data_IF_654406917623
#
_entry.id   IF_654406917623
#
_cell.length_a   1.000
_cell.length_b   1.000
_cell.length_c   1.000
_cell.angle_alpha   90.00
_cell.angle_beta   90.00
_cell.angle_gamma   90.00
#
_symmetry.space_group_name_H-M   'P 1'
#
loop_
_entity.id
_entity.type
_entity.pdbx_description
1 polymer ?
#
# COMPACT_ATOMS: atom_id res chain seq x y z
N UNK A 1 14.07 -14.68 -24.46
CA UNK A 1 12.88 -14.61 -23.55
C UNK A 1 13.34 -14.32 -22.16
N UNK A 2 12.77 -12.95 -21.42
CA UNK A 2 13.03 -12.50 -20.47
C UNK A 2 12.25 -13.77 -19.49
N UNK A 3 13.27 -14.04 -18.25
CA UNK A 3 12.23 -14.82 -17.21
C UNK A 3 12.97 -13.87 -15.57
N UNK A 4 11.67 -13.49 -14.90
CA UNK A 4 11.78 -12.60 -13.61
C UNK A 4 11.88 -13.90 -12.39
N UNK A 5 13.30 -13.77 -11.43
CA UNK A 5 13.29 -14.64 -10.17
C UNK A 5 13.39 -13.68 -9.23
N UNK A 6 12.17 -13.91 -8.28
CA UNK A 6 11.98 -13.15 -7.08
C UNK A 6 13.42 -13.05 -6.08
N UNK A 7 13.60 -11.66 -5.61
CA UNK A 7 14.92 -11.21 -4.91
C UNK A 7 15.34 -12.18 -4.09
N UNK A 8 14.31 -12.84 -3.18
CA UNK A 8 14.42 -13.59 -2.04
C UNK A 8 14.80 -15.11 -2.71
N UNK A 9 15.27 -15.47 -3.70
CA UNK A 9 15.27 -16.28 -4.31
C UNK A 9 16.78 -16.16 -4.83
N UNK A 10 17.31 -15.01 -5.30
CA UNK A 10 18.86 -14.73 -4.96
C UNK A 10 19.67 -14.47 -4.17
N UNK A 11 18.89 -13.71 -2.86
CA UNK A 11 19.61 -13.60 -2.16
C UNK A 11 20.49 -14.24 -1.26
N UNK A 12 20.57 -15.75 -1.27
CA UNK A 12 21.17 -16.92 -0.66
C UNK A 12 22.93 -16.44 -1.66
N UNK A 13 22.71 -16.37 -2.69
CA UNK A 13 24.22 -16.02 -3.95
C UNK A 13 24.52 -14.60 -3.69
N UNK A 14 24.45 -13.72 -3.04
CA UNK A 14 25.16 -12.86 -3.05
C UNK A 14 26.00 -12.43 -2.07
N UNK A 15 27.42 -12.10 -2.86
CA UNK A 15 28.68 -12.62 -2.08
C UNK A 15 28.40 -11.17 -0.90
N UNK A 16 29.25 -10.61 -0.23
CA UNK A 16 29.27 -9.68 0.90
C UNK A 16 29.60 -8.56 0.45
N UNK A 17 30.25 -7.82 -0.50
CA UNK A 17 30.25 -6.58 -1.29
C UNK A 17 29.20 -6.33 -2.13
N UNK A 18 28.13 -5.23 -2.02
CA UNK A 18 27.51 -5.15 -3.11
C UNK A 18 28.11 -3.81 -4.27
N UNK A 19 28.07 -4.69 -5.27
CA UNK A 19 28.37 -4.03 -6.37
C UNK A 19 27.66 -4.90 -8.02
N UNK A 20 27.49 -4.15 -8.43
CA UNK A 20 26.14 -4.95 -9.68
C UNK A 20 27.36 -6.05 -10.43
N UNK A 21 28.33 -5.81 -10.19
CA UNK A 21 29.40 -7.86 -10.44
C UNK A 21 28.54 -8.71 -9.93
N UNK A 22 28.75 -8.49 -8.59
CA UNK A 22 28.18 -10.00 -7.77
C UNK A 22 26.57 -9.75 -7.65
N UNK A 23 26.19 -8.98 -7.83
CA UNK A 23 24.58 -8.77 -8.15
C UNK A 23 23.83 -9.66 -9.59
N UNK A 24 24.96 -9.49 -10.55
CA UNK A 24 25.08 -10.25 -12.05
C UNK A 24 25.12 -11.72 -11.70
N UNK A 25 26.46 -11.93 -10.64
CA UNK A 25 27.04 -13.58 -10.70
C UNK A 25 25.68 -13.68 -10.03
N UNK A 26 25.77 -13.33 -9.04
CA UNK A 26 24.07 -14.31 -8.56
C UNK A 26 22.81 -14.36 -8.78
N UNK A 27 22.48 -13.56 -9.67
CA UNK A 27 21.45 -13.54 -10.41
C UNK A 27 21.62 -15.22 -11.68
N UNK A 28 22.92 -14.93 -12.23
CA UNK A 28 23.27 -16.61 -13.02
C UNK A 28 23.59 -17.10 -12.35
N UNK A 29 23.96 -17.65 -11.09
CA UNK A 29 24.32 -18.79 -10.18
C UNK A 29 22.59 -19.14 -9.88
N UNK A 30 21.97 -18.14 -9.71
CA UNK A 30 20.45 -18.81 -9.14
C UNK A 30 19.73 -19.62 -10.53
N UNK A 31 19.68 -18.51 -12.14
CA UNK A 31 19.38 -19.20 -12.83
C UNK A 31 19.41 -20.09 -13.18
N UNK A 32 20.37 -20.39 -12.98
CA UNK A 32 21.05 -22.11 -13.16
C UNK A 32 20.27 -23.09 -12.69
N UNK A 33 19.73 -23.08 -11.36
CA UNK A 33 19.63 -24.21 -10.50
C UNK A 33 18.16 -25.11 -10.93
N UNK A 34 18.22 -25.91 -10.96
CA UNK A 34 17.36 -26.71 -11.74
C UNK A 34 15.93 -26.58 -10.99
N UNK A 35 16.16 -26.46 -9.38
CA UNK A 35 14.87 -26.38 -8.37
C UNK A 35 14.48 -24.57 -8.52
N UNK A 36 14.71 -23.72 -9.25
CA UNK A 36 14.64 -22.72 -9.75
C UNK A 36 13.27 -21.98 -10.09
N UNK A 37 12.23 -21.41 -8.96
CA UNK A 37 11.24 -20.72 -9.25
C UNK A 37 10.97 -19.60 -9.87
N UNK A 38 10.65 -19.33 -11.17
CA UNK A 38 10.57 -18.36 -12.16
C UNK A 38 9.32 -17.41 -12.27
N UNK A 39 9.47 -16.15 -11.78
CA UNK A 39 7.92 -15.51 -11.00
C UNK A 39 7.27 -15.25 -13.05
N UNK A 40 5.97 -15.55 -13.04
CA UNK A 40 4.94 -15.23 -13.97
C UNK A 40 5.07 -13.48 -14.29
N UNK A 41 5.14 -13.35 -15.35
CA UNK A 41 5.34 -11.93 -15.57
C UNK A 41 3.88 -11.25 -15.99
N UNK A 42 3.86 -10.29 -15.14
CA UNK A 42 2.08 -9.71 -14.91
C UNK A 42 1.91 -9.11 -16.26
N UNK A 43 0.46 -9.01 -16.39
CA UNK A 43 -0.15 -8.86 -17.77
C UNK A 43 -0.13 -7.30 -17.77
N UNK A 44 -0.34 -6.35 -19.01
CA UNK A 44 -0.55 -5.26 -18.89
C UNK A 44 -1.48 -4.43 -18.14
N UNK A 45 -2.83 -5.27 -18.22
CA UNK A 45 -3.65 -5.22 -17.33
C UNK A 45 -3.68 -5.22 -15.72
N UNK A 46 -3.09 -6.27 -15.30
CA UNK A 46 -2.60 -6.42 -14.26
C UNK A 46 -1.77 -5.24 -13.55
N UNK A 47 -0.52 -5.40 -14.58
CA UNK A 47 0.32 -3.75 -13.92
C UNK A 47 -0.61 -2.55 -13.55
N UNK A 48 -1.27 -1.95 -14.73
CA UNK A 48 -1.76 -0.75 -14.97
C UNK A 48 -3.19 -1.06 -13.28
N UNK A 49 -3.95 -1.78 -13.48
CA UNK A 49 -4.49 -2.09 -11.76
C UNK A 49 -3.37 -2.34 -10.75
N UNK A 50 -2.63 -2.66 -10.52
CA UNK A 50 -1.56 -2.37 -9.38
C UNK A 50 -1.02 -1.15 -9.08
N UNK A 51 -0.76 0.02 -10.27
CA UNK A 51 -0.64 0.99 -10.45
C UNK A 51 -1.46 1.91 -9.42
N UNK A 52 -2.84 1.27 -9.31
CA UNK A 52 -3.81 2.26 -8.94
C UNK A 52 -4.11 1.58 -7.45
N UNK A 53 -3.76 0.54 -6.97
CA UNK A 53 -3.18 0.05 -5.60
C UNK A 53 -1.84 0.99 -4.96
N UNK A 54 -1.19 1.28 -5.65
CA UNK A 54 0.30 1.53 -5.26
C UNK A 54 -0.03 3.45 -4.67
N UNK A 55 -0.66 3.63 -5.97
CA UNK A 55 -1.16 5.25 -5.80
C UNK A 55 -1.44 5.68 -4.63
N UNK A 56 -3.19 4.81 -4.85
CA UNK A 56 -3.19 4.83 -3.15
C UNK A 56 -2.89 4.74 -1.93
N UNK A 57 -2.62 3.40 -1.89
CA UNK A 57 -1.10 3.12 -0.49
C UNK A 57 -0.59 4.32 -0.83
N UNK A 58 0.54 4.99 -1.23
CA UNK A 58 0.99 6.34 -1.02
C UNK A 58 0.42 7.09 -0.45
N UNK A 59 -0.96 7.51 -1.11
CA UNK A 59 -2.18 8.64 -0.59
C UNK A 59 -1.94 8.40 1.21
N UNK A 60 -2.69 7.01 1.35
CA UNK A 60 -2.91 6.57 2.94
C UNK A 60 -1.56 6.78 3.30
N UNK A 61 -0.37 6.96 3.35
CA UNK A 61 0.63 6.68 3.70
C UNK A 61 1.18 8.25 3.98
N UNK A 62 0.98 8.96 3.04
CA UNK A 62 1.32 10.81 2.92
C UNK A 62 0.23 11.67 4.27
N UNK A 63 -1.28 11.21 3.59
CA UNK A 63 -2.05 11.44 4.92
C UNK A 63 -1.61 10.95 6.55
N UNK A 64 -1.27 9.50 6.59
CA UNK A 64 -1.50 9.10 7.63
C UNK A 64 0.33 9.92 8.44
N UNK A 65 1.16 10.29 7.33
CA UNK A 65 2.59 11.12 8.14
C UNK A 65 1.63 12.71 8.71
N UNK A 66 1.00 13.12 7.55
CA UNK A 66 0.30 14.36 7.54
C UNK A 66 -0.10 14.59 9.27
N UNK A 67 -1.04 13.45 9.35
CA UNK A 67 -2.12 13.42 10.76
C UNK A 67 -0.79 13.52 11.79
N UNK A 68 0.20 12.41 11.94
CA UNK A 68 1.37 12.49 12.94
C UNK A 68 1.86 13.88 13.06
N UNK A 69 2.41 14.50 11.96
CA UNK A 69 3.10 16.25 11.80
C UNK A 69 1.91 16.62 12.82
N UNK A 70 0.66 16.63 12.49
CA UNK A 70 -0.52 17.65 12.73
C UNK A 70 0.01 17.24 14.63
N UNK A 71 -0.20 15.98 15.07
CA UNK A 71 -0.42 15.66 16.46
C UNK A 71 0.67 15.93 17.38
N UNK A 72 2.05 15.91 16.67
CA UNK A 72 3.52 16.01 17.31
C UNK A 72 3.38 17.70 17.39
N UNK A 73 2.90 18.49 16.48
CA UNK A 73 3.22 19.99 16.81
C UNK A 73 2.33 20.31 17.81
N UNK A 74 0.82 19.78 17.90
CA UNK A 74 0.24 20.08 19.15
C UNK A 74 0.69 19.16 20.37
N UNK A 75 1.14 18.19 19.98
CA UNK A 75 1.73 17.25 21.10
C UNK A 75 2.93 18.48 22.52
N UNK A 76 3.57 19.72 21.33
CA UNK A 76 4.43 20.52 22.11
C UNK A 76 3.89 21.62 22.78
N UNK A 77 2.76 21.90 22.93
CA UNK A 77 1.89 22.99 23.12
C UNK A 77 0.84 22.18 24.14
N UNK A 78 1.36 20.95 24.69
CA UNK A 78 0.23 20.08 25.63
C UNK A 78 -0.82 19.63 25.16
N UNK A 79 -1.62 19.42 24.06
CA UNK A 79 -2.81 19.45 23.34
C UNK A 79 -2.35 18.56 23.01
N UNK A 80 -2.88 17.28 24.08
CA UNK A 80 -2.44 15.50 23.49
C UNK A 80 -4.07 14.96 23.06
N UNK A 81 -4.08 14.72 21.50
CA UNK A 81 -4.62 13.30 21.06
C UNK A 81 -4.60 12.47 20.55
N UNK A 82 -5.60 11.26 20.67
CA UNK A 82 -5.89 9.61 20.24
C UNK A 82 -5.01 9.47 18.67
N UNK A 83 -4.41 8.28 18.88
CA UNK A 83 -4.17 8.16 17.18
C UNK A 83 -5.40 7.97 16.19
N UNK A 84 -5.19 8.25 15.33
CA UNK A 84 -6.50 8.17 14.12
C UNK A 84 -6.60 9.42 13.65
N UNK A 85 -7.27 9.17 12.14
CA UNK A 85 -8.19 10.06 11.83
C UNK A 85 -9.87 10.70 12.24
N UNK A 86 -10.64 9.87 12.97
CA UNK A 86 -11.40 9.56 13.72
C UNK A 86 -11.62 11.09 14.96
N UNK A 87 -10.32 11.30 15.27
CA UNK A 87 -10.16 12.47 16.09
C UNK A 87 -9.65 14.04 15.33
N UNK A 88 -9.99 13.95 14.36
CA UNK A 88 -9.12 15.18 13.43
C UNK A 88 -10.50 16.76 14.02
N UNK A 89 -11.51 16.11 13.68
CA UNK A 89 -13.00 16.88 14.58
C UNK A 89 -12.16 17.81 15.69
N UNK A 90 -11.94 17.03 16.42
CA UNK A 90 -11.79 17.30 18.16
C UNK A 90 -10.38 18.79 18.04
N UNK A 91 -9.70 18.22 16.48
CA UNK A 91 -8.33 19.55 16.49
C UNK A 91 -9.13 20.54 15.76
N UNK A 92 -9.77 20.15 14.58
CA UNK A 92 -10.61 21.75 13.91
C UNK A 92 -11.45 22.42 15.06
N UNK A 93 -12.09 21.54 16.12
CA UNK A 93 -12.59 22.38 17.19
C UNK A 93 -11.84 23.37 18.37
N UNK A 94 -10.25 22.37 18.51
CA UNK A 94 -9.31 23.74 19.25
C UNK A 94 -8.99 24.56 18.18
N UNK A 95 -8.92 24.55 17.11
CA UNK A 95 -8.01 25.24 16.10
C UNK A 95 -9.15 26.24 16.09
N UNK A 96 -10.94 26.15 15.96
CA UNK A 96 -11.13 27.33 16.05
C UNK A 96 -12.02 28.40 17.32
N UNK A 97 -11.55 27.62 18.26
CA UNK A 97 -11.46 28.28 19.62
C UNK A 97 -11.11 29.85 19.57
N UNK A 98 -11.86 30.78 19.84
CA UNK A 98 -11.35 31.98 20.26
C UNK A 98 -11.07 31.94 21.86
N UNK A 99 -10.90 31.05 22.12
CA UNK A 99 -9.35 31.38 23.65
C UNK A 99 -8.74 30.33 23.50
N UNK A 100 -8.13 29.90 21.98
CA UNK A 100 -7.48 28.55 21.77
C UNK A 100 -5.63 29.11 22.46
N UNK A 101 -5.52 28.91 23.05
CA UNK A 101 -3.88 29.41 23.69
C UNK A 101 -2.52 28.94 22.67
N UNK A 102 -2.70 28.46 21.57
CA UNK A 102 -2.02 27.91 20.84
C UNK A 102 -1.46 29.76 20.20
N UNK A 103 -0.26 29.94 19.39
CA UNK A 103 0.52 30.67 18.96
C UNK A 103 -0.37 31.06 17.81
N UNK A 104 -0.45 31.97 17.04
CA UNK A 104 -1.24 32.17 15.74
C UNK A 104 -0.84 31.43 14.60
N UNK A 105 0.84 31.99 14.71
CA UNK A 105 1.70 30.94 13.40
C UNK A 105 1.11 29.43 13.55
N UNK A 106 1.13 28.71 14.94
CA UNK A 106 1.09 27.61 15.03
C UNK A 106 -0.53 27.17 14.85
N UNK A 107 -1.44 27.67 15.23
CA UNK A 107 -2.51 27.85 14.32
C UNK A 107 -3.05 27.35 13.22
N UNK A 108 -2.01 28.82 12.36
CA UNK A 108 -2.06 28.91 10.74
C UNK A 108 -1.08 27.64 10.18
N UNK A 109 -0.15 26.71 10.47
CA UNK A 109 0.10 25.75 10.02
C UNK A 109 -0.60 25.05 10.40
N UNK A 110 -0.87 24.07 11.55
CA UNK A 110 -1.83 23.29 11.79
C UNK A 110 -3.30 23.32 10.88
N UNK A 111 -3.86 24.52 10.88
CA UNK A 111 -4.83 24.40 9.82
C UNK A 111 -4.05 24.32 7.91
N UNK A 112 -3.47 24.40 7.71
CA UNK A 112 -2.78 24.23 6.43
C UNK A 112 -2.40 22.69 6.58
N UNK A 113 -2.04 21.68 7.49
CA UNK A 113 -1.55 20.57 7.85
C UNK A 113 -3.36 20.33 7.11
N UNK A 114 -4.51 20.43 8.28
CA UNK A 114 -5.65 19.96 8.22
C UNK A 114 -6.33 19.90 6.77
N UNK A 115 -6.24 21.06 5.67
CA UNK A 115 -6.51 21.10 4.43
C UNK A 115 -5.81 20.50 3.56
N UNK A 116 -4.61 19.56 3.86
CA UNK A 116 -3.61 18.81 3.45
C UNK A 116 -4.27 17.32 3.31
N UNK A 117 -4.96 17.40 4.46
CA UNK A 117 -5.15 15.87 5.05
C UNK A 117 -6.31 16.00 4.03
N UNK A 118 -7.42 16.78 4.16
CA UNK A 118 -8.73 17.10 3.44
C UNK A 118 -8.20 16.04 2.43
N UNK A 119 -7.80 17.18 1.77
CA UNK A 119 -7.41 17.21 -0.16
C UNK A 119 -6.77 15.56 -0.33
N UNK A 120 -6.10 14.74 0.79
CA UNK A 120 -5.53 13.28 0.35
C UNK A 120 -6.50 12.46 0.66
N UNK A 121 -7.65 12.92 1.80
CA UNK A 121 -8.79 11.88 1.70
C UNK A 121 -9.58 12.46 0.61
N UNK A 122 -9.69 12.43 0.13
CA UNK A 122 -10.75 12.92 -0.90
C UNK A 122 -10.13 12.39 -2.07
N UNK A 123 -9.08 12.65 -2.37
CA UNK A 123 -7.88 11.41 -3.37
C UNK A 123 -7.83 10.15 -2.83
N UNK A 124 -8.05 10.10 -1.76
CA UNK A 124 -8.35 8.40 -1.42
C UNK A 124 -9.76 7.70 -1.60
N UNK A 125 -10.71 8.68 -1.29
CA UNK A 125 -11.97 8.50 -2.07
C UNK A 125 -12.23 8.05 -3.30
N UNK A 126 -11.67 9.02 -4.34
CA UNK A 126 -11.59 8.51 -5.53
C UNK A 126 -11.32 7.43 -6.41
N UNK A 127 -9.87 7.53 -5.27
CA UNK A 127 -9.41 6.01 -5.57
C UNK A 127 -10.13 4.69 -5.57
N UNK A 128 -10.66 4.95 -4.33
CA UNK A 128 -11.19 3.86 -3.92
C UNK A 128 -12.77 3.43 -4.67
N UNK A 129 -13.68 4.48 -5.30
CA UNK A 129 -14.57 4.40 -6.21
C UNK A 129 -13.83 3.86 -7.65
N UNK A 130 -12.87 4.01 -7.88
CA UNK A 130 -12.11 3.60 -9.13
C UNK A 130 -12.19 2.35 -9.12
N UNK A 131 -11.57 1.86 -7.79
CA UNK A 131 -11.02 0.38 -7.69
C UNK A 131 -12.68 -0.64 -7.80
N UNK A 132 -13.26 -0.03 -7.11
CA UNK A 132 -14.97 -0.77 -6.83
C UNK A 132 -15.48 -0.92 -8.25
N UNK A 133 -14.88 -0.06 -9.03
CA UNK A 133 -16.07 0.16 -10.35
C UNK A 133 -14.89 -0.66 -11.48
N UNK A 134 -13.56 -0.75 -11.13
CA UNK A 134 -12.86 -1.94 -11.99
C UNK A 134 -13.79 -3.05 -11.18
N UNK A 135 -13.57 -3.34 -10.06
CA UNK A 135 -14.05 -4.72 -9.48
C UNK A 135 -15.46 -5.40 -10.26
N UNK A 136 -16.18 -4.49 -10.27
CA UNK A 136 -17.73 -4.63 -11.14
C UNK A 136 -17.32 -4.67 -12.47
N UNK A 137 -16.51 -4.69 -13.20
CA UNK A 137 -16.83 -5.07 -14.59
C UNK A 137 -15.30 -5.98 -14.84
N UNK A 138 -14.83 -6.45 -13.66
CA UNK A 138 -13.75 -8.04 -13.81
C UNK A 138 -14.77 -8.99 -13.34
N UNK A 139 -15.01 -10.04 -14.32
CA UNK A 139 -15.35 -11.46 -13.49
C UNK A 139 -14.99 -11.89 -12.68
N UNK A 140 -13.37 -12.01 -12.71
CA UNK A 140 -12.74 -12.66 -12.04
C UNK A 140 -13.00 -11.81 -10.49
N UNK A 141 -13.01 -10.72 -10.07
CA UNK A 141 -13.09 -10.27 -8.88
C UNK A 141 -14.73 -10.20 -8.35
N UNK A 142 -15.51 -10.20 -9.42
CA UNK A 142 -17.29 -10.62 -9.66
C UNK A 142 -17.02 -12.02 -8.55
N UNK A 143 -16.54 -13.13 -9.65
CA UNK A 143 -16.29 -14.10 -8.84
C UNK A 143 -15.95 -14.76 -7.01
N UNK A 144 -14.49 -13.79 -7.58
CA UNK A 144 -14.40 -13.64 -5.87
C UNK A 144 -14.74 -12.94 -4.50
N UNK A 145 -15.71 -12.45 -5.29
CA UNK A 145 -16.86 -11.79 -4.03
C UNK A 145 -17.53 -12.44 -3.93
N UNK A 146 -18.29 -13.56 -4.29
CA UNK A 146 -19.09 -14.89 -3.74
C UNK A 146 -18.74 -15.08 -2.39
N UNK A 147 -17.43 -15.10 -2.48
CA UNK A 147 -16.73 -15.46 -0.95
C UNK A 147 -16.59 -14.36 0.38
N UNK A 148 -17.55 -15.37 1.40
CA UNK A 148 -17.59 -14.58 2.58
C UNK A 148 -16.06 -13.61 3.22
N UNK A 149 -16.36 -12.24 3.13
CA UNK A 149 -15.16 -11.56 4.11
C UNK A 149 -14.19 -10.70 2.54
N UNK A 150 -14.58 -11.42 1.19
CA UNK A 150 -13.48 -10.69 -0.01
C UNK A 150 -14.50 -9.98 -0.52
N UNK A 151 -13.89 -8.48 -0.12
CA UNK A 151 -15.15 -7.58 -0.65
C UNK A 151 -14.27 -6.90 -2.18
N UNK A 152 -14.32 -5.70 -2.74
CA UNK A 152 -14.53 -5.28 -4.38
C UNK A 152 -12.57 -5.06 -4.12
N UNK A 153 -12.34 -4.51 -3.20
CA UNK A 153 -11.01 -4.36 -3.09
C UNK A 153 -9.44 -5.14 -3.31
N UNK A 154 -10.22 -6.11 -2.14
CA UNK A 154 -9.41 -7.78 -1.76
C UNK A 154 -10.04 -8.34 -3.39
N UNK A 155 -10.50 -8.36 -3.65
CA UNK A 155 -11.00 -9.20 -5.50
C UNK A 155 -10.27 -8.65 -6.27
N UNK A 156 -10.18 -7.30 -6.42
CA UNK A 156 -9.59 -7.01 -7.61
C UNK A 156 -7.83 -6.76 -7.36
N UNK A 157 -7.60 -6.73 -5.35
CA UNK A 157 -5.98 -6.93 -5.19
C UNK A 157 -5.39 -8.29 -6.01
N UNK A 158 -6.20 -9.14 -5.55
CA UNK A 158 -5.73 -10.73 -5.54
C UNK A 158 -5.74 -10.63 -7.28
N UNK A 159 -6.49 -10.06 -7.85
CA UNK A 159 -6.66 -10.27 -9.49
C UNK A 159 -5.09 -9.81 -9.94
N UNK A 160 -5.11 -7.75 -9.67
CA UNK A 160 -3.92 -7.46 -9.63
C UNK A 160 -2.59 -7.93 -9.60
N UNK A 161 -2.30 -8.58 -8.67
CA UNK A 161 -1.20 -9.12 -7.85
C UNK A 161 -0.96 -10.37 -7.72
N UNK A 162 -1.94 -11.52 -7.53
CA UNK A 162 -1.77 -12.55 -7.72
C UNK A 162 -0.71 -13.10 -9.02
N UNK A 163 0.18 -14.12 -8.74
CA UNK A 163 -0.07 -14.83 -10.10
C UNK A 163 -0.85 -15.82 -10.64
N UNK A 164 -0.36 -16.41 -11.86
CA UNK A 164 -1.56 -17.45 -12.00
C UNK A 164 -1.51 -18.65 -10.92
N UNK A 165 -2.96 -18.72 -10.78
CA UNK A 165 -3.53 -19.90 -9.98
C UNK A 165 -2.55 -21.67 -9.81
N UNK A 166 -2.38 -21.70 -11.49
CA UNK A 166 -1.93 -22.82 -11.57
C UNK A 166 -0.95 -22.86 -11.03
N UNK A 167 0.10 -22.38 -10.34
CA UNK A 167 1.25 -21.79 -10.30
C UNK A 167 1.11 -22.39 -8.22
N UNK A 168 -0.04 -22.72 -7.47
CA UNK A 168 -0.08 -22.95 -6.59
C UNK A 168 -0.46 -24.55 -6.44
N UNK A 169 -0.08 -25.39 -5.85
CA UNK A 169 -0.11 -26.56 -5.81
C UNK A 169 -1.52 -26.75 -4.93
N UNK A 170 -1.72 -25.63 -4.05
CA UNK A 170 -3.15 -26.14 -3.35
C UNK A 170 -3.72 -24.84 -2.64
N UNK A 171 -4.94 -24.85 -1.81
CA UNK A 171 -5.70 -23.52 -1.20
C UNK A 171 -4.52 -23.44 -0.59
N UNK A 172 -3.47 -24.38 0.16
CA UNK A 172 -2.98 -23.83 1.74
C UNK A 172 -1.31 -22.88 1.20
N UNK A 173 -1.01 -23.35 -0.18
CA UNK A 173 0.70 -22.56 -1.00
C UNK A 173 -0.14 -20.78 -1.05
N UNK A 174 -1.32 -21.05 -1.91
CA UNK A 174 -2.21 -19.09 -1.77
C UNK A 174 -2.52 -18.80 -0.48
N UNK A 175 -2.69 -19.59 0.57
CA UNK A 175 -3.17 -18.77 1.79
C UNK A 175 -1.81 -18.13 2.33
N UNK A 176 -0.47 -19.39 2.52
CA UNK A 176 0.70 -18.73 2.92
C UNK A 176 1.16 -17.41 2.05
N UNK A 177 1.06 -17.45 0.16
CA UNK A 177 1.21 -16.42 -0.46
C UNK A 177 0.66 -15.00 0.23
N UNK A 178 -0.82 -15.02 0.42
CA UNK A 178 -1.30 -13.84 1.31
C UNK A 178 -0.87 -13.54 2.79
N UNK A 179 -0.21 -14.48 3.34
CA UNK A 179 0.37 -14.35 4.70
C UNK A 179 -0.62 -14.59 5.72
N UNK A 180 -1.55 -15.56 5.19
CA UNK A 180 -2.47 -16.06 6.13
C UNK A 180 -2.26 -17.35 6.85
N UNK A 181 -0.75 -17.11 7.29
CA UNK A 181 -0.74 -18.89 7.87
C UNK A 181 -0.03 -18.61 9.57
#
# INVERSE_FOLDING_TARGET
EARVIPAQYVKPFVKRHKNDKNDAEAIVVAAQRPEMRFATVKSEDQQARAVVFRARERLVHQRTELVNALRSTLYEYGHVFPIGIAHLKKIEELLQNPHCDLPTLVVTECQDLLAQIAEKTERIKAKDKLIKELAKESDVARRLQTMPGVGPMTALAVEAFAPDMAQFSCGRDFAAWLGLV
#
